data_IF_176552554555
#
_entry.id   IF_176552554555
#
_cell.length_a   1.000
_cell.length_b   1.000
_cell.length_c   1.000
_cell.angle_alpha   90.00
_cell.angle_beta   90.00
_cell.angle_gamma   90.00
#
_symmetry.space_group_name_H-M   'P 1'
#
loop_
_entity.id
_entity.type
_entity.pdbx_description
1 polymer ?
#
# COMPACT_ATOMS: atom_id res chain seq x y z
N UNK A 1 25.16 4.55 3.15
CA UNK A 1 26.20 3.77 2.30
C UNK A 1 25.86 2.35 2.55
N UNK A 2 25.97 2.52 1.14
CA UNK A 2 26.02 0.91 0.32
C UNK A 2 27.37 0.14 0.90
N UNK A 3 27.67 -0.59 1.78
CA UNK A 3 28.79 -1.95 1.88
C UNK A 3 29.28 -2.69 0.37
N UNK A 4 30.18 -2.24 -0.68
CA UNK A 4 30.43 -2.85 -2.25
C UNK A 4 30.87 -3.67 -1.71
N UNK A 5 31.29 -4.47 -0.61
CA UNK A 5 31.78 -6.10 -0.33
C UNK A 5 30.54 -6.92 -0.28
N UNK A 6 29.34 -7.09 -0.33
CA UNK A 6 28.35 -8.06 -0.49
C UNK A 6 27.78 -8.19 -1.69
N UNK A 7 28.47 -7.73 -2.51
CA UNK A 7 27.45 -7.67 -3.93
C UNK A 7 28.80 -8.35 -5.17
N UNK A 8 29.86 -8.53 -4.90
CA UNK A 8 30.98 -9.57 -5.41
C UNK A 8 31.05 -10.50 -6.04
N UNK A 9 29.99 -11.72 -5.73
CA UNK A 9 29.80 -12.93 -5.89
C UNK A 9 28.76 -13.24 -7.12
N UNK A 10 28.06 -12.69 -7.41
CA UNK A 10 26.87 -12.71 -8.73
C UNK A 10 27.48 -11.85 -10.21
N UNK A 11 28.57 -11.55 -10.35
CA UNK A 11 29.00 -10.99 -11.65
C UNK A 11 30.13 -10.09 -11.73
N UNK A 12 30.87 -10.80 -12.48
CA UNK A 12 32.35 -10.14 -12.73
C UNK A 12 32.55 -8.94 -13.79
N UNK A 13 31.39 -8.52 -14.29
CA UNK A 13 31.91 -7.30 -15.44
C UNK A 13 30.70 -6.26 -14.87
N UNK A 14 29.95 -6.12 -13.56
CA UNK A 14 29.38 -5.29 -13.21
C UNK A 14 30.15 -4.12 -12.83
N UNK A 15 30.40 -3.08 -13.24
CA UNK A 15 31.28 -1.84 -13.12
C UNK A 15 29.77 -0.96 -12.66
N UNK A 16 29.48 -0.21 -11.13
CA UNK A 16 28.60 0.69 -10.76
C UNK A 16 30.16 1.83 -10.85
N UNK A 17 29.55 2.99 -11.39
CA UNK A 17 30.14 3.97 -11.33
C UNK A 17 29.51 4.96 -10.77
N UNK A 18 29.38 6.09 -9.90
CA UNK A 18 28.81 7.48 -9.41
C UNK A 18 29.32 8.38 -10.39
N UNK A 19 28.69 9.38 -10.78
CA UNK A 19 28.38 10.60 -11.47
C UNK A 19 28.16 11.46 -10.74
N UNK A 20 28.88 12.55 -10.63
CA UNK A 20 28.58 14.33 -9.66
C UNK A 20 27.16 14.35 -9.89
N UNK A 21 26.36 14.33 -8.81
CA UNK A 21 24.87 14.77 -9.07
C UNK A 21 24.22 13.49 -8.19
N UNK A 22 24.57 12.28 -8.03
CA UNK A 22 24.04 11.63 -6.81
C UNK A 22 23.10 10.63 -7.46
N UNK A 23 23.23 10.44 -9.09
CA UNK A 23 22.84 9.52 -9.72
C UNK A 23 23.42 8.63 -9.79
N UNK A 24 22.80 6.99 -9.50
CA UNK A 24 23.52 5.88 -9.60
C UNK A 24 22.93 4.94 -10.89
N UNK A 25 24.07 5.01 -11.79
CA UNK A 25 23.93 3.95 -13.30
C UNK A 25 24.78 2.72 -12.84
N UNK A 26 23.45 1.29 -13.61
CA UNK A 26 24.45 0.22 -13.64
C UNK A 26 24.92 -0.19 -15.38
N UNK A 27 26.49 -0.07 -15.32
CA UNK A 27 26.71 -0.52 -16.59
C UNK A 27 26.27 -2.07 -17.12
N UNK A 28 25.88 -2.21 -18.36
CA UNK A 28 25.93 -3.09 -18.70
C UNK A 28 25.96 -3.85 -20.19
N UNK A 29 27.52 -4.71 -20.57
CA UNK A 29 28.25 -4.57 -21.35
C UNK A 29 27.89 -5.92 -22.00
N UNK A 30 26.80 -5.94 -23.49
CA UNK A 30 26.20 -6.93 -24.22
C UNK A 30 27.32 -7.77 -24.66
N UNK A 31 27.12 -8.96 -25.20
CA UNK A 31 27.97 -10.32 -25.66
C UNK A 31 28.35 -9.33 -26.82
N UNK A 32 27.83 -8.10 -27.61
CA UNK A 32 28.48 -7.60 -28.88
C UNK A 32 29.25 -6.11 -28.49
N UNK A 33 29.97 -6.07 -27.53
CA UNK A 33 30.41 -5.08 -27.49
C UNK A 33 30.00 -3.98 -26.87
N UNK A 34 28.53 -4.05 -27.02
CA UNK A 34 27.97 -2.06 -26.61
C UNK A 34 27.54 -1.96 -25.78
N UNK A 35 27.85 -1.35 -24.73
CA UNK A 35 27.48 -1.05 -23.36
C UNK A 35 26.26 0.37 -23.17
N UNK A 36 25.54 -0.56 -22.72
CA UNK A 36 24.04 -0.06 -22.21
C UNK A 36 24.14 1.04 -21.25
N UNK A 37 23.75 1.99 -20.04
CA UNK A 37 23.94 2.23 -19.03
C UNK A 37 22.16 2.42 -18.81
N UNK A 38 21.85 1.27 -17.76
CA UNK A 38 20.68 1.30 -17.03
C UNK A 38 20.46 2.46 -15.87
N UNK A 39 19.65 3.70 -15.69
CA UNK A 39 19.82 4.83 -14.73
C UNK A 39 19.17 3.84 -13.64
N UNK A 40 19.64 3.94 -12.63
CA UNK A 40 18.91 3.14 -11.07
C UNK A 40 18.28 4.23 -10.73
N UNK A 41 16.64 4.60 -11.50
CA UNK A 41 15.78 5.32 -10.78
C UNK A 41 15.67 5.59 -9.11
N UNK A 42 16.90 6.40 -8.83
CA UNK A 42 16.35 6.73 -7.13
C UNK A 42 15.03 6.66 -7.14
N UNK A 43 14.46 6.51 -5.66
CA UNK A 43 13.02 6.37 -4.78
C UNK A 43 12.74 7.94 -5.52
N UNK A 44 12.18 8.52 -6.53
CA UNK A 44 11.50 9.82 -6.58
C UNK A 44 10.98 10.13 -5.60
N UNK A 45 11.57 10.90 -4.60
CA UNK A 45 10.20 11.67 -3.81
C UNK A 45 9.68 12.76 -4.56
N UNK A 46 8.42 12.11 -4.67
CA UNK A 46 7.30 12.89 -5.57
C UNK A 46 6.65 13.76 -4.39
N UNK A 47 7.49 15.30 -4.13
CA UNK A 47 6.18 16.17 -4.31
C UNK A 47 5.00 16.66 -5.16
N UNK A 48 4.31 15.56 -5.08
CA UNK A 48 3.00 15.99 -5.60
C UNK A 48 2.68 17.58 -5.57
N UNK A 49 2.35 18.38 -6.24
CA UNK A 49 1.46 19.46 -6.80
C UNK A 49 0.47 19.05 -7.38
N UNK A 50 -0.67 18.87 -7.04
CA UNK A 50 -1.79 19.07 -8.02
C UNK A 50 -2.67 17.84 -9.09
N UNK A 51 -2.77 16.65 -7.72
CA UNK A 51 -4.00 15.72 -8.56
C UNK A 51 -5.26 16.91 -7.87
N UNK A 52 -6.34 16.21 -8.68
CA UNK A 52 -7.74 16.17 -7.75
C UNK A 52 -7.81 15.25 -6.56
N UNK A 53 -7.66 16.06 -5.09
CA UNK A 53 -7.14 15.34 -4.58
C UNK A 53 -8.07 13.87 -3.91
N UNK A 54 -8.73 12.77 -3.58
CA UNK A 54 -9.31 12.50 -2.67
C UNK A 54 -8.88 12.75 -1.48
N UNK A 55 -10.18 12.20 -0.46
CA UNK A 55 -10.23 12.48 0.30
C UNK A 55 -8.84 11.40 1.33
N UNK A 56 -8.71 10.88 0.77
CA UNK A 56 -7.24 9.79 1.06
C UNK A 56 -6.33 10.85 0.88
N UNK A 57 -6.07 11.24 0.22
CA UNK A 57 -4.77 12.15 -0.30
C UNK A 57 -4.55 13.04 0.16
N UNK A 58 -5.67 14.18 0.51
CA UNK A 58 -6.04 14.88 1.76
C UNK A 58 -6.37 14.88 2.51
N UNK A 59 -5.71 13.86 3.80
CA UNK A 59 -5.76 13.49 5.02
C UNK A 59 -4.26 13.24 4.97
N UNK A 60 -3.37 12.65 4.30
CA UNK A 60 -1.93 12.68 3.69
C UNK A 60 -1.63 13.99 3.94
N UNK A 61 -1.92 15.04 2.82
CA UNK A 61 -0.78 16.03 2.93
C UNK A 61 -1.48 17.25 3.58
N UNK A 62 -2.22 17.01 4.76
CA UNK A 62 -3.00 17.61 5.88
C UNK A 62 -1.77 17.32 6.80
N UNK A 63 -1.85 15.74 6.99
CA UNK A 63 -1.10 15.19 7.97
C UNK A 63 0.87 15.79 7.73
N UNK A 64 1.16 16.03 6.62
CA UNK A 64 2.53 16.21 5.95
C UNK A 64 3.09 14.96 5.70
N UNK A 65 2.25 13.69 5.56
CA UNK A 65 3.46 12.62 5.71
C UNK A 65 3.73 12.27 4.37
N UNK A 66 4.91 11.71 4.33
CA UNK A 66 5.57 11.29 3.15
C UNK A 66 4.62 10.06 2.54
N UNK A 67 4.16 10.09 1.08
CA UNK A 67 3.90 9.23 0.62
C UNK A 67 4.25 9.39 -1.20
N UNK A 68 3.78 8.01 -1.79
CA UNK A 68 3.41 8.38 -3.27
C UNK A 68 2.36 7.79 -3.77
N UNK A 69 1.88 8.04 -4.78
CA UNK A 69 1.42 7.67 -5.76
C UNK A 69 1.12 6.54 -6.86
N UNK A 70 0.51 5.94 -7.10
CA UNK A 70 0.55 4.78 -7.96
C UNK A 70 -0.70 4.68 -8.82
N UNK A 71 -0.64 4.65 -10.12
CA UNK A 71 -1.70 4.95 -10.92
C UNK A 71 -1.31 3.68 -11.50
N UNK A 72 -2.28 3.24 -11.75
CA UNK A 72 -2.45 1.75 -12.60
C UNK A 72 -4.07 1.84 -13.46
N UNK A 73 -3.50 0.98 -14.82
CA UNK A 73 -5.31 0.88 -15.72
C UNK A 73 -5.97 -0.43 -14.78
N UNK A 74 -7.35 0.00 -14.72
CA UNK A 74 -8.08 -1.23 -13.75
C UNK A 74 -9.18 -1.21 -15.05
N UNK A 75 -9.46 -2.70 -15.29
CA UNK A 75 -10.71 -3.14 -15.71
C UNK A 75 -12.08 -2.85 -15.29
N UNK A 76 -12.74 -2.72 -15.66
CA UNK A 76 -13.88 -2.00 -15.51
C UNK A 76 -14.95 -3.51 -15.09
N UNK A 77 -14.51 -4.45 -15.39
CA UNK A 77 -14.84 -5.76 -15.47
C UNK A 77 -14.45 -6.48 -14.31
N UNK A 78 -13.12 -6.47 -13.59
CA UNK A 78 -12.59 -7.13 -12.76
C UNK A 78 -13.13 -6.60 -11.20
N UNK A 79 -13.37 -7.57 -10.60
CA UNK A 79 -13.41 -7.67 -9.17
C UNK A 79 -12.36 -7.58 -7.45
N UNK A 80 -11.45 -8.52 -8.75
CA UNK A 80 -10.15 -8.41 -7.78
C UNK A 80 -8.99 -7.80 -7.60
N UNK A 81 -9.95 -6.41 -7.39
CA UNK A 81 -9.17 -4.73 -7.28
C UNK A 81 -8.01 -5.16 -6.60
N UNK A 82 -7.73 -5.58 -5.41
CA UNK A 82 -5.96 -5.55 -5.23
C UNK A 82 -5.00 -6.43 -5.80
N UNK A 83 -5.48 -7.96 -6.12
CA UNK A 83 -4.73 -8.79 -6.94
C UNK A 83 -4.28 -7.66 -8.50
N UNK A 84 -5.10 -7.29 -9.26
CA UNK A 84 -5.16 -6.45 -10.01
C UNK A 84 -3.73 -5.36 -9.94
N UNK A 85 -4.03 -4.25 -9.01
CA UNK A 85 -3.59 -3.57 -8.95
C UNK A 85 -1.48 -4.33 -7.98
N UNK A 86 -1.56 -5.14 -7.47
CA UNK A 86 -0.52 -5.95 -7.12
C UNK A 86 0.23 -6.66 -8.50
N UNK A 87 -0.72 -7.16 -9.70
CA UNK A 87 0.27 -7.79 -11.12
C UNK A 87 0.38 -6.18 -11.89
N UNK A 88 -0.66 -5.16 -12.17
CA UNK A 88 -0.12 -4.22 -12.74
C UNK A 88 1.09 -3.01 -12.37
N UNK A 89 1.08 -3.00 -10.85
CA UNK A 89 2.63 -2.29 -10.40
C UNK A 89 3.73 -3.36 -10.26
N UNK A 90 3.64 -4.68 -10.14
CA UNK A 90 5.02 -5.51 -10.29
C UNK A 90 4.76 -5.40 -8.50
N UNK A 91 4.18 -5.69 -7.55
CA UNK A 91 4.47 -5.54 -6.33
C UNK A 91 4.13 -6.79 -5.40
N UNK A 92 4.49 -6.97 -4.47
CA UNK A 92 4.32 -8.25 -3.81
C UNK A 92 2.77 -8.49 -3.41
N UNK A 93 1.96 -9.35 -3.40
CA UNK A 93 0.44 -9.32 -2.71
C UNK A 93 0.25 -9.15 -1.34
N UNK A 94 0.84 -9.28 -0.20
CA UNK A 94 1.85 -9.22 0.71
C UNK A 94 1.89 -7.73 1.58
N UNK A 95 2.27 -7.14 0.27
CA UNK A 95 2.33 -5.75 0.77
C UNK A 95 1.26 -4.82 0.37
N UNK A 96 0.25 -5.05 -0.45
CA UNK A 96 -0.82 -4.31 -0.70
C UNK A 96 -1.61 -4.96 -0.14
N UNK A 97 -2.49 -3.54 0.37
CA UNK A 97 -3.60 -4.12 2.11
C UNK A 97 -4.68 -3.78 1.22
N UNK A 98 -6.09 -4.47 1.53
CA UNK A 98 -7.06 -4.19 1.33
C UNK A 98 -7.65 -3.60 2.39
N UNK A 99 -9.04 -2.79 2.43
CA UNK A 99 -10.02 -2.34 3.42
C UNK A 99 -11.25 -2.58 2.95
N UNK A 100 -11.48 -3.78 4.19
CA UNK A 100 -12.78 -4.10 4.18
C UNK A 100 -13.60 -3.11 5.62
N UNK A 101 -14.95 -3.13 5.70
CA UNK A 101 -15.58 -2.73 6.68
C UNK A 101 -16.34 -4.07 7.23
N UNK A 102 -16.66 -4.12 8.68
CA UNK A 102 -17.21 -5.47 9.09
C UNK A 102 -18.06 -4.92 10.39
N UNK A 103 -18.87 -4.95 10.76
CA UNK A 103 -20.34 -4.99 11.66
C UNK A 103 -19.77 -5.58 12.85
N UNK A 104 -19.83 -5.46 14.03
CA UNK A 104 -19.52 -5.52 15.21
C UNK A 104 -20.33 -5.82 15.94
N UNK A 105 -20.67 -6.18 17.55
CA UNK A 105 -21.28 -5.78 18.43
C UNK A 105 -21.53 -4.14 18.82
N UNK A 106 -20.43 -3.62 18.94
CA UNK A 106 -20.42 -1.95 18.72
C UNK A 106 -20.78 -1.13 17.53
N UNK A 107 -21.09 -1.90 16.33
CA UNK A 107 -21.05 -1.06 15.41
C UNK A 107 -20.31 -1.12 14.14
N UNK A 108 -19.91 -0.76 13.48
CA UNK A 108 -19.06 -1.01 12.12
C UNK A 108 -17.34 -0.52 12.60
N UNK A 109 -16.86 -1.45 11.70
CA UNK A 109 -15.36 -1.27 12.26
C UNK A 109 -14.31 -1.81 10.45
N UNK A 110 -13.67 -1.00 10.78
CA UNK A 110 -12.01 -1.01 9.31
C UNK A 110 -11.74 -2.26 9.66
N UNK A 111 -11.39 -3.24 9.18
CA UNK A 111 -10.08 -4.32 8.83
C UNK A 111 -9.25 -3.86 7.31
N UNK A 112 -8.02 -3.77 8.05
CA UNK A 112 -7.30 -3.11 6.46
C UNK A 112 -6.02 -4.78 6.90
N UNK A 113 -6.42 -5.24 5.75
CA UNK A 113 -5.30 -6.66 5.75
C UNK A 113 -5.06 -6.94 4.37
N UNK A 114 -3.59 -7.94 4.04
CA UNK A 114 -2.62 -7.81 2.91
C UNK A 114 -3.48 -8.67 1.90
N UNK A 115 -3.62 -8.29 0.84
CA UNK A 115 -4.13 -9.27 -0.63
C UNK A 115 -3.73 -10.24 -0.53
N UNK A 116 -2.74 -10.64 -0.01
CA UNK A 116 -2.46 -12.31 -0.14
C UNK A 116 -3.24 -13.32 0.85
N UNK A 117 -4.09 -12.63 1.54
CA UNK A 117 -4.81 -13.22 2.64
C UNK A 117 -6.06 -13.25 2.75
N UNK A 118 -6.97 -13.57 3.48
CA UNK A 118 -8.65 -13.22 3.93
C UNK A 118 -8.35 -12.73 5.66
N UNK A 119 -9.57 -12.11 5.44
CA UNK A 119 -10.18 -11.19 6.47
C UNK A 119 -10.14 -12.62 7.67
N UNK A 120 -9.31 -12.98 8.76
CA UNK A 120 -10.32 -13.62 10.09
C UNK A 120 -11.24 -12.24 10.93
N UNK A 121 -12.59 -12.92 10.87
CA UNK A 121 -13.72 -12.06 11.17
C UNK A 121 -13.26 -12.38 12.62
N UNK A 122 -12.73 -13.94 13.00
CA UNK A 122 -12.61 -14.05 14.75
C UNK A 122 -11.52 -13.11 15.49
N UNK A 123 -10.41 -13.15 14.89
CA UNK A 123 -9.31 -12.24 15.56
C UNK A 123 -9.38 -11.18 15.55
N UNK A 124 -10.21 -10.49 14.57
CA UNK A 124 -10.55 -8.96 14.08
C UNK A 124 -11.43 -8.65 15.13
N UNK A 125 -12.92 -9.36 15.21
CA UNK A 125 -13.71 -8.95 16.84
C UNK A 125 -12.62 -9.28 18.05
N UNK A 126 -11.91 -10.25 18.56
CA UNK A 126 -11.03 -10.34 19.42
C UNK A 126 -9.96 -8.91 19.93
N UNK A 127 -9.64 -8.51 18.40
CA UNK A 127 -8.60 -7.13 18.28
C UNK A 127 -9.50 -6.14 18.74
N UNK A 128 -10.77 -6.15 18.35
CA UNK A 128 -11.53 -4.46 18.90
C UNK A 128 -12.56 -5.18 20.12
N UNK A 129 -11.82 -6.12 21.01
CA UNK A 129 -12.33 -6.46 22.52
C UNK A 129 -13.79 -6.92 22.08
N UNK A 130 -13.95 -7.50 21.05
CA UNK A 130 -15.38 -8.19 20.66
C UNK A 130 -15.52 -9.67 20.75
N UNK A 131 -16.87 -9.92 20.60
CA UNK A 131 -16.80 -11.83 20.76
C UNK A 131 -17.08 -12.27 19.16
N UNK A 132 -17.93 -11.26 18.19
CA UNK A 132 -18.23 -11.83 17.09
C UNK A 132 -17.98 -10.16 15.88
N UNK A 133 -17.78 -10.83 14.86
CA UNK A 133 -17.83 -10.18 13.44
C UNK A 133 -18.42 -10.66 12.29
N UNK A 134 -18.80 -9.62 11.27
CA UNK A 134 -19.49 -10.70 10.14
C UNK A 134 -19.41 -9.22 8.97
N UNK A 135 -18.55 -9.04 8.09
CA UNK A 135 -18.52 -8.44 6.74
C UNK A 135 -20.01 -7.83 6.87
N UNK A 136 -19.91 -6.04 6.46
CA UNK A 136 -20.65 -5.16 6.13
C UNK A 136 -21.44 -5.04 5.07
N UNK A 137 -22.54 -5.16 4.76
CA UNK A 137 -23.42 -4.60 3.32
C UNK A 137 -22.64 -3.71 2.95
N UNK A 138 -22.64 -3.79 1.62
CA UNK A 138 -21.88 -3.09 0.45
C UNK A 138 -22.39 -1.95 0.49
N UNK A 139 -23.66 -1.78 0.53
CA UNK A 139 -24.11 0.52 0.04
C UNK A 139 -24.00 0.69 1.33
N UNK A 140 -24.22 0.13 2.76
CA UNK A 140 -23.76 0.29 4.02
C UNK A 140 -22.54 1.09 4.02
N UNK A 141 -21.45 0.03 3.71
CA UNK A 141 -20.37 0.68 3.64
C UNK A 141 -19.96 1.71 3.11
N UNK A 142 -20.66 1.75 1.61
CA UNK A 142 -20.50 3.06 0.85
C UNK A 142 -20.72 4.41 1.06
N UNK A 143 -21.82 4.14 2.12
CA UNK A 143 -22.85 5.16 2.56
C UNK A 143 -21.66 6.22 3.55
N UNK A 144 -21.52 5.09 4.61
CA UNK A 144 -20.24 5.60 5.77
C UNK A 144 -18.91 5.61 5.51
N UNK A 145 -18.14 4.97 4.38
CA UNK A 145 -17.30 5.71 4.33
C UNK A 145 -17.09 7.22 3.07
N UNK A 146 -18.13 6.65 2.06
CA UNK A 146 -18.09 7.89 1.07
C UNK A 146 -16.99 7.63 -0.16
N UNK A 147 -16.47 6.10 -0.32
CA UNK A 147 -16.39 5.20 -0.87
C UNK A 147 -16.83 4.53 -1.54
N UNK A 148 -16.60 4.19 -2.90
CA UNK A 148 -17.35 2.84 -3.40
C UNK A 148 -16.39 1.09 -3.31
N UNK A 149 -16.87 0.55 -3.38
CA UNK A 149 -16.68 -1.11 -3.27
C UNK A 149 -15.33 -0.96 -4.57
N UNK A 150 -14.48 -1.55 -4.28
CA UNK A 150 -12.89 -1.63 -4.72
C UNK A 150 -11.95 -0.08 -4.91
N UNK A 151 -12.50 0.70 -4.03
CA UNK A 151 -11.85 1.82 -4.03
C UNK A 151 -11.68 2.71 -2.47
N UNK A 152 -12.20 2.02 -1.58
CA UNK A 152 -12.49 1.90 -0.15
C UNK A 152 -10.89 2.39 0.31
N UNK A 153 -10.34 2.96 0.51
CA UNK A 153 -9.43 3.75 1.81
C UNK A 153 -9.22 3.58 2.80
N UNK A 154 -7.98 3.30 3.85
CA UNK A 154 -8.47 3.37 5.22
C UNK A 154 -8.48 4.99 5.31
N UNK A 155 -8.23 5.76 4.82
CA UNK A 155 -8.28 7.37 5.09
C UNK A 155 -8.90 8.01 4.66
N UNK A 156 -9.37 9.17 5.28
CA UNK A 156 -9.88 10.06 4.79
C UNK A 156 -12.36 9.60 4.75
N UNK A 157 -12.27 8.82 5.08
CA UNK A 157 -13.42 8.42 5.15
C UNK A 157 -14.85 9.31 6.06
N UNK A 158 -15.70 9.22 5.26
CA UNK A 158 -16.83 10.12 5.83
C UNK A 158 -16.98 9.97 7.50
N UNK A 159 -17.13 9.03 8.07
CA UNK A 159 -16.77 8.75 9.43
C UNK A 159 -15.87 7.83 9.69
N UNK A 160 -15.52 8.34 10.74
CA UNK A 160 -13.94 7.36 11.54
C UNK A 160 -14.54 6.52 11.98
N UNK A 161 -13.87 5.08 12.12
CA UNK A 161 -14.29 4.15 12.39
C UNK A 161 -12.86 3.81 13.46
N UNK A 162 -13.54 2.67 14.01
CA UNK A 162 -12.53 1.99 15.01
C UNK A 162 -11.83 1.26 13.52
N UNK A 163 -10.57 1.16 13.48
CA UNK A 163 -9.87 0.53 12.64
C UNK A 163 -8.29 -0.43 12.81
N UNK A 164 -8.53 -1.54 12.72
CA UNK A 164 -7.08 -2.61 12.74
C UNK A 164 -6.90 -3.10 10.98
N UNK A 165 -5.16 -2.90 11.94
CA UNK A 165 -4.34 -2.56 10.60
C UNK A 165 -3.54 -4.14 10.98
N UNK A 166 -3.42 -5.28 10.45
CA UNK A 166 -2.92 -6.31 10.73
C UNK A 166 -1.01 -6.35 10.34
N UNK A 167 -1.12 -7.26 11.15
CA UNK A 167 0.51 -6.48 11.66
C UNK A 167 1.45 -6.75 11.30
N UNK A 168 0.97 -8.17 9.78
CA UNK A 168 1.90 -8.03 8.33
C UNK A 168 2.33 -6.87 8.22
N UNK A 169 1.97 -5.60 8.22
CA UNK A 169 2.23 -4.54 7.82
C UNK A 169 3.44 -3.80 8.33
N UNK A 170 3.88 -4.22 9.38
CA UNK A 170 5.22 -3.56 10.05
C UNK A 170 6.31 -4.28 10.04
N UNK A 171 6.28 -5.61 8.95
CA UNK A 171 7.42 -5.71 8.54
C UNK A 171 7.86 -5.07 7.26
N UNK A 172 6.85 -4.24 6.50
CA UNK A 172 7.40 -3.78 5.60
C UNK A 172 8.14 -2.17 5.53
N UNK A 173 9.11 -1.87 4.99
CA UNK A 173 9.06 -0.54 4.54
C UNK A 173 7.80 0.74 4.41
N UNK A 174 7.69 0.39 3.60
CA UNK A 174 5.85 0.83 3.29
C UNK A 174 5.14 0.02 2.53
N UNK A 175 3.89 0.29 2.71
CA UNK A 175 2.95 -0.30 2.27
C UNK A 175 1.61 0.22 0.87
N UNK A 176 1.09 -0.63 0.50
CA UNK A 176 0.37 0.29 -0.34
C UNK A 176 -1.32 -0.04 -0.19
N UNK A 177 -2.24 1.22 -0.20
CA UNK A 177 -3.46 0.67 0.27
C UNK A 177 -4.34 1.87 -0.66
N UNK A 178 -5.38 1.73 -1.57
CA UNK A 178 -6.58 2.16 -2.06
C UNK A 178 -6.30 3.60 -1.90
N UNK A 179 -6.35 4.29 -3.18
CA UNK A 179 -6.21 5.99 -2.63
C UNK A 179 -7.65 7.14 -2.80
N UNK A 180 -8.68 6.07 -2.73
CA UNK A 180 -9.74 6.25 -2.32
C UNK A 180 -11.13 6.26 -3.56
N UNK A 181 -10.35 5.68 -4.98
CA UNK A 181 -10.72 5.46 -6.51
C UNK A 181 -10.19 4.17 -6.84
N UNK A 182 -10.74 3.72 -7.88
CA UNK A 182 -10.06 2.33 -8.81
C UNK A 182 -8.98 2.86 -9.33
N UNK A 183 -7.96 1.93 -10.03
CA UNK A 183 -6.88 2.49 -10.72
C UNK A 183 -5.59 3.26 -10.09
N UNK A 184 -5.67 3.57 -8.36
CA UNK A 184 -5.09 4.19 -7.78
C UNK A 184 -4.39 3.82 -6.54
N UNK A 185 -3.72 3.36 -6.18
CA UNK A 185 -2.94 3.90 -4.95
C UNK A 185 -2.47 4.39 -4.16
N UNK A 186 -2.14 4.34 -2.88
CA UNK A 186 -1.24 5.56 -2.46
C UNK A 186 -0.26 4.20 -1.74
N UNK A 187 1.27 4.54 -1.76
CA UNK A 187 2.48 3.84 -0.57
C UNK A 187 3.02 4.88 0.38
N UNK A 188 2.89 4.49 1.58
CA UNK A 188 3.90 5.10 2.56
C UNK A 188 3.90 3.92 3.89
N UNK A 189 4.98 4.74 4.27
CA UNK A 189 5.57 3.91 5.92
C UNK A 189 3.98 4.02 6.73
N UNK A 190 4.09 1.84 6.78
CA UNK A 190 2.97 1.51 7.71
C UNK A 190 2.67 2.23 9.06
N UNK A 191 3.67 2.91 9.90
CA UNK A 191 3.26 3.89 10.83
C UNK A 191 2.06 5.45 10.30
N UNK A 192 2.76 6.05 9.50
CA UNK A 192 1.43 6.77 8.86
C UNK A 192 0.59 6.16 9.00
N UNK A 193 0.23 5.15 7.91
CA UNK A 193 -1.43 4.51 8.16
C UNK A 193 -1.97 4.44 9.74
N UNK A 194 -1.23 3.77 10.42
CA UNK A 194 -1.52 3.53 11.69
C UNK A 194 -1.80 4.64 12.40
N UNK A 195 -0.92 5.58 12.39
CA UNK A 195 -1.21 6.96 13.38
C UNK A 195 -2.06 8.15 12.74
N UNK A 196 -2.59 7.48 11.57
CA UNK A 196 -3.83 8.74 11.02
C UNK A 196 -4.68 7.93 11.06
N UNK A 197 -4.94 6.57 11.24
CA UNK A 197 -6.25 5.45 11.15
C UNK A 197 -6.85 5.67 12.92
N UNK A 198 -5.05 5.81 13.69
CA UNK A 198 -5.34 5.68 15.33
C UNK A 198 -5.76 3.89 15.48
N UNK A 199 -5.31 3.54 14.50
CA UNK A 199 -5.86 2.06 14.06
C UNK A 199 -4.70 0.64 15.37
N UNK A 200 -5.45 0.02 15.90
CA UNK A 200 -4.57 -1.20 16.72
C UNK A 200 -4.42 -1.93 15.72
N UNK A 201 -2.69 -2.68 15.83
CA UNK A 201 -2.53 -3.66 14.97
C UNK A 201 -2.84 -4.94 16.16
N UNK A 202 -2.67 -5.99 15.10
CA UNK A 202 -3.20 -6.98 15.21
C UNK A 202 -3.11 -8.50 13.82
N UNK A 203 -3.10 -9.77 14.50
CA UNK A 203 -2.98 -10.69 13.47
C UNK A 203 -4.36 -10.89 13.20
N UNK A 204 -5.00 -10.18 12.14
CA UNK A 204 -6.34 -10.69 11.46
C UNK A 204 -6.34 -11.06 9.85
N UNK A 205 -5.75 -10.99 9.76
CA UNK A 205 -5.09 -12.21 8.01
C UNK A 205 -5.17 -13.85 8.13
N UNK A 206 -5.79 -14.69 7.69
CA UNK A 206 -5.22 -15.81 7.09
C UNK A 206 -4.80 -15.76 6.03
N UNK A 207 -3.25 -15.99 5.76
CA UNK A 207 -2.34 -16.57 4.74
C UNK A 207 -2.12 -17.76 4.33
#
# INVERSE_FOLDING_TARGET
>A
MIDKDRIKPYCPLLGVQEKAGGDFYLSVTGRNGRTGAVRLSGVSKTKSKGGQGTPATVALAQAKAEFALHPYDHDPNSQAYGEEAADALGVPYERIFKTLVAETETGLAVAVVPVAGKLDLKAFAAALKGKRAAMADAAKVERVTGYVVGGISPLGQRKRLPTVVDESALGFETVYFSAGRRGLQIETAPDVLIRLTQAATAPIARV
#
